data_IF_593551653163
#
_entry.id   IF_593551653163
#
_cell.length_a   1.000
_cell.length_b   1.000
_cell.length_c   1.000
_cell.angle_alpha   90.00
_cell.angle_beta   90.00
_cell.angle_gamma   90.00
#
_symmetry.space_group_name_H-M   'P 1'
#
loop_
_entity.id
_entity.type
_entity.pdbx_description
1 polymer ?
#
# COMPACT_ATOMS: atom_id res chain seq x y z
N UNK A 1 33.40 14.29 -17.71
CA UNK A 1 32.88 14.82 -16.53
C UNK A 1 31.21 14.74 -16.38
N UNK A 2 30.67 13.78 -15.38
CA UNK A 2 29.07 13.99 -14.96
C UNK A 2 29.08 15.28 -14.40
N UNK A 3 28.52 16.41 -14.88
CA UNK A 3 27.80 17.47 -13.59
C UNK A 3 26.74 16.82 -13.12
N UNK A 4 27.22 16.95 -11.68
CA UNK A 4 26.51 16.55 -10.53
C UNK A 4 25.50 17.48 -10.50
N UNK A 5 24.56 17.34 -11.18
CA UNK A 5 23.43 18.65 -11.08
C UNK A 5 23.59 18.94 -9.26
N UNK A 6 24.03 20.17 -9.06
CA UNK A 6 23.63 20.48 -7.69
C UNK A 6 22.36 20.35 -7.20
N UNK A 7 21.72 19.42 -6.17
CA UNK A 7 20.48 19.82 -6.13
C UNK A 7 20.19 21.32 -4.93
N UNK A 8 19.18 21.64 -5.72
CA UNK A 8 19.17 23.11 -5.29
C UNK A 8 18.21 22.93 -3.26
N UNK A 9 18.02 23.71 -2.63
CA UNK A 9 17.24 23.62 -1.50
C UNK A 9 16.07 23.62 -1.72
N UNK A 10 15.06 23.72 -2.35
CA UNK A 10 14.10 23.52 -2.97
C UNK A 10 13.82 21.92 -3.39
N UNK A 11 14.96 21.27 -4.47
CA UNK A 11 14.90 19.97 -4.53
C UNK A 11 15.04 19.11 -3.17
N UNK A 12 15.97 19.49 -2.36
CA UNK A 12 15.94 19.08 -0.76
C UNK A 12 15.35 19.19 0.13
N UNK A 13 14.82 20.33 0.31
CA UNK A 13 13.18 20.10 0.96
C UNK A 13 12.09 19.03 0.21
N UNK A 14 11.98 19.25 -0.69
CA UNK A 14 11.30 18.17 -1.80
C UNK A 14 11.57 16.46 -1.43
N UNK A 15 12.43 16.62 -1.60
CA UNK A 15 12.60 14.84 -1.24
C UNK A 15 12.80 14.47 0.05
N UNK A 16 13.48 15.14 1.08
CA UNK A 16 13.07 14.91 2.36
C UNK A 16 11.42 14.77 2.81
N UNK A 17 10.53 15.74 2.15
CA UNK A 17 9.19 15.69 2.86
C UNK A 17 8.66 14.45 2.04
N UNK A 18 9.24 14.17 0.74
CA UNK A 18 8.73 12.92 -0.13
C UNK A 18 9.44 11.59 0.68
N UNK A 19 10.19 11.46 1.24
CA UNK A 19 10.53 10.11 1.79
C UNK A 19 9.97 10.14 3.30
N UNK A 20 9.28 11.26 4.07
CA UNK A 20 8.13 11.19 4.87
C UNK A 20 7.17 10.36 4.43
N UNK A 21 6.40 11.38 3.86
CA UNK A 21 5.49 10.97 2.74
C UNK A 21 4.66 9.36 2.32
N UNK A 22 6.33 8.61 1.65
CA UNK A 22 6.56 7.23 1.78
C UNK A 22 6.08 6.38 2.70
N UNK A 23 6.97 6.92 3.90
CA UNK A 23 7.24 6.08 5.04
C UNK A 23 5.47 6.15 5.51
N UNK A 24 5.19 7.05 5.93
CA UNK A 24 3.63 7.28 6.41
C UNK A 24 2.75 6.34 5.55
N UNK A 25 2.78 6.62 4.63
CA UNK A 25 2.10 5.40 3.30
C UNK A 25 2.29 3.89 3.49
N UNK A 26 3.69 3.44 3.90
CA UNK A 26 3.59 2.43 4.15
C UNK A 26 4.00 1.91 5.14
N UNK A 27 3.71 2.75 6.73
CA UNK A 27 3.04 2.39 7.64
C UNK A 27 1.72 1.95 7.50
N UNK A 28 1.08 2.66 6.83
CA UNK A 28 -0.55 2.76 6.81
C UNK A 28 -0.99 1.55 6.38
N UNK A 29 0.41 0.97 4.98
CA UNK A 29 -0.22 -0.49 4.20
C UNK A 29 0.45 -1.45 4.89
N UNK A 30 1.33 -1.45 5.95
CA UNK A 30 2.05 -2.60 6.68
C UNK A 30 0.34 -2.80 7.91
N UNK A 31 -0.33 -1.40 8.40
CA UNK A 31 -1.32 -1.76 9.23
C UNK A 31 -2.58 -2.15 8.92
N UNK A 32 -2.52 -2.20 7.78
CA UNK A 32 -3.90 -2.59 7.05
C UNK A 32 -3.24 -4.61 6.48
N UNK A 33 -2.23 -4.70 5.88
CA UNK A 33 -1.78 -6.11 5.92
C UNK A 33 -1.68 -6.57 6.98
N UNK A 34 -1.36 -6.31 8.17
CA UNK A 34 -1.30 -6.95 9.76
C UNK A 34 -2.74 -7.14 10.70
N UNK A 35 -3.72 -6.27 9.66
CA UNK A 35 -5.40 -6.19 10.31
C UNK A 35 -5.56 -7.75 9.13
N UNK A 36 -5.33 -7.67 8.10
CA UNK A 36 -5.49 -9.04 7.08
C UNK A 36 -5.06 -9.96 7.65
N UNK A 37 -3.84 -10.59 8.22
CA UNK A 37 -3.23 -11.22 9.03
C UNK A 37 -4.19 -11.71 10.38
N UNK A 38 -4.42 -10.64 10.98
CA UNK A 38 -5.50 -10.92 12.25
C UNK A 38 -6.68 -11.46 11.96
N UNK A 39 -7.28 -11.49 10.91
CA UNK A 39 -8.15 -11.33 10.19
C UNK A 39 -8.72 -12.85 10.05
N UNK A 40 -7.53 -13.45 9.35
CA UNK A 40 -7.11 -14.85 8.63
C UNK A 40 -7.44 -15.84 10.06
N UNK A 41 -6.70 -15.33 11.02
CA UNK A 41 -6.76 -16.18 12.18
C UNK A 41 -8.03 -16.25 13.13
N UNK A 42 -8.52 -14.84 13.10
CA UNK A 42 -9.54 -15.01 13.60
C UNK A 42 -10.86 -15.37 13.13
N UNK A 43 -11.10 -15.71 12.05
CA UNK A 43 -11.85 -16.60 11.43
C UNK A 43 -11.98 -18.43 11.41
N UNK A 44 -10.42 -18.82 11.67
CA UNK A 44 -10.24 -19.59 11.96
C UNK A 44 -10.75 -20.08 13.27
N UNK A 45 -11.27 -19.04 14.58
CA UNK A 45 -11.44 -19.13 15.45
C UNK A 45 -10.28 -18.85 16.30
N UNK A 46 -8.96 -18.47 15.69
CA UNK A 46 -8.00 -18.50 16.70
C UNK A 46 -7.44 -17.46 16.69
N UNK A 47 -6.63 -17.48 17.77
CA UNK A 47 -6.06 -15.99 18.43
C UNK A 47 -4.66 -15.95 17.21
N UNK A 48 -4.46 -14.40 17.32
CA UNK A 48 -3.23 -14.02 16.55
C UNK A 48 -2.35 -14.07 17.67
N UNK A 49 -1.06 -14.18 17.15
CA UNK A 49 0.03 -14.08 18.11
C UNK A 49 1.17 -13.03 17.12
N UNK A 50 1.67 -12.48 17.95
CA UNK A 50 3.19 -11.63 17.25
C UNK A 50 4.04 -10.87 18.35
N UNK A 51 5.07 -11.31 18.24
CA UNK A 51 6.47 -10.82 18.88
C UNK A 51 6.72 -9.76 18.84
N UNK A 52 6.97 -8.69 19.68
CA UNK A 52 7.04 -7.36 19.58
C UNK A 52 7.86 -7.31 20.86
N UNK A 53 9.39 -6.80 20.51
CA UNK A 53 10.58 -6.41 20.85
C UNK A 53 10.71 -7.20 22.33
N UNK A 54 10.52 -8.56 21.96
CA UNK A 54 10.56 -9.55 23.06
C UNK A 54 9.46 -10.21 23.72
N UNK A 55 8.24 -9.41 23.78
CA UNK A 55 7.09 -9.85 24.50
C UNK A 55 5.83 -10.25 23.30
N UNK A 56 5.20 -11.23 23.77
CA UNK A 56 4.35 -12.08 22.90
C UNK A 56 2.64 -10.92 23.11
N UNK A 57 2.22 -10.49 22.08
CA UNK A 57 1.38 -10.18 21.97
C UNK A 57 0.12 -11.09 21.44
N UNK A 58 -0.56 -11.43 22.18
CA UNK A 58 -1.89 -12.26 22.38
C UNK A 58 -3.30 -11.58 21.94
N UNK A 59 -4.11 -11.43 20.62
CA UNK A 59 -5.18 -11.31 20.57
C UNK A 59 -6.09 -12.33 20.48
N UNK A 60 -7.47 -12.61 20.69
CA UNK A 60 -8.23 -13.20 20.73
C UNK A 60 -9.32 -12.91 19.90
N UNK A 61 -9.87 -13.66 19.08
CA UNK A 61 -10.96 -13.27 18.18
C UNK A 61 -12.29 -13.09 19.05
N UNK A 62 -13.36 -11.87 18.88
CA UNK A 62 -14.47 -11.79 19.56
C UNK A 62 -15.24 -12.65 19.00
N UNK A 63 -16.56 -12.49 20.30
CA UNK A 63 -17.69 -13.17 19.97
C UNK A 63 -18.58 -13.11 18.55
N UNK A 64 -17.87 -11.70 18.26
CA UNK A 64 -18.39 -11.57 16.44
C UNK A 64 -19.42 -12.40 15.79
N UNK A 65 -19.85 -11.50 14.68
CA UNK A 65 -19.94 -12.42 13.63
C UNK A 65 -18.69 -12.48 12.71
N UNK A 66 -18.91 -13.41 11.99
CA UNK A 66 -18.41 -13.83 10.34
C UNK A 66 -18.38 -12.43 9.78
N UNK A 67 -19.54 -11.74 9.73
CA UNK A 67 -20.01 -10.68 8.81
C UNK A 67 -19.14 -9.40 9.16
N UNK A 68 -18.27 -9.30 10.70
CA UNK A 68 -17.85 -8.28 11.15
C UNK A 68 -16.39 -8.44 10.87
N UNK A 69 -15.81 -9.76 10.46
CA UNK A 69 -14.57 -10.06 9.91
C UNK A 69 -14.33 -9.49 8.56
N UNK A 70 -15.40 -10.38 7.38
CA UNK A 70 -15.90 -9.78 6.42
C UNK A 70 -15.72 -7.97 6.12
N UNK A 71 -15.97 -7.30 6.86
CA UNK A 71 -16.42 -6.10 7.06
C UNK A 71 -14.73 -5.16 7.43
N UNK A 72 -14.33 -5.63 8.12
CA UNK A 72 -13.03 -5.32 8.53
C UNK A 72 -11.76 -5.88 7.25
N UNK A 73 -11.94 -6.71 6.74
CA UNK A 73 -11.22 -7.62 5.57
C UNK A 73 -11.06 -6.46 4.77
N UNK A 74 -12.30 -6.09 4.07
CA UNK A 74 -13.05 -5.10 2.89
C UNK A 74 -12.33 -3.53 3.30
N UNK A 75 -12.70 -2.76 4.77
CA UNK A 75 -11.40 -1.90 5.30
C UNK A 75 -10.25 -1.72 5.24
N UNK A 76 -9.61 -2.79 5.25
CA UNK A 76 -8.33 -3.04 5.21
C UNK A 76 -7.99 -3.12 3.72
N UNK A 77 -8.81 -3.50 3.13
CA UNK A 77 -8.05 -3.66 1.21
C UNK A 77 -8.55 -2.58 1.14
N UNK A 78 -9.85 -1.47 1.17
CA UNK A 78 -9.79 -0.33 0.44
C UNK A 78 -8.49 0.54 0.53
N UNK A 79 -8.07 0.98 2.70
CA UNK A 79 -7.37 1.49 2.96
C UNK A 79 -5.76 0.85 2.20
N UNK A 80 -5.58 -0.24 1.88
CA UNK A 80 -4.59 -0.84 0.76
C UNK A 80 -4.21 0.02 -0.67
N UNK A 81 -5.71 -0.09 -1.18
CA UNK A 81 -5.81 0.49 -2.76
C UNK A 81 -5.48 1.87 -2.84
N UNK A 82 -6.07 2.67 -1.76
CA UNK A 82 -6.02 3.79 -1.14
C UNK A 82 -4.29 4.40 -1.54
N UNK A 83 -3.46 3.74 -0.49
CA UNK A 83 -2.16 3.93 0.00
C UNK A 83 -1.85 3.77 -0.91
N UNK A 84 -1.67 2.45 -2.18
CA UNK A 84 -1.18 2.24 -3.23
C UNK A 84 -1.12 3.33 -4.62
N UNK A 85 -2.86 3.93 -4.57
CA UNK A 85 -3.01 4.98 -5.03
C UNK A 85 -1.71 6.50 -4.51
N UNK A 86 -2.22 6.58 -3.52
CA UNK A 86 -1.45 7.76 -2.97
C UNK A 86 0.25 7.36 -3.87
N UNK A 87 0.84 6.54 -3.21
CA UNK A 87 2.12 5.91 -3.93
C UNK A 87 2.17 6.61 -5.09
N UNK A 88 1.16 5.34 -6.31
CA UNK A 88 1.74 5.83 -7.48
C UNK A 88 1.72 7.12 -8.13
N UNK A 89 0.38 7.90 -7.77
CA UNK A 89 0.56 8.97 -8.30
C UNK A 89 1.67 10.13 -8.01
N UNK A 90 2.26 10.00 -6.32
CA UNK A 90 3.44 10.92 -6.20
C UNK A 90 4.54 9.89 -6.85
N UNK A 91 4.94 9.10 -7.34
CA UNK A 91 5.82 8.61 -8.17
C UNK A 91 5.44 9.47 -9.02
N UNK A 92 4.02 9.26 -10.16
CA UNK A 92 4.32 9.57 -11.58
C UNK A 92 4.57 11.42 -11.96
N UNK A 93 3.98 11.88 -10.92
CA UNK A 93 4.27 13.39 -10.18
C UNK A 93 5.92 14.01 -10.28
N UNK A 94 6.33 13.39 -9.15
CA UNK A 94 7.63 13.61 -8.93
C UNK A 94 8.62 12.79 -9.48
N UNK A 95 8.79 12.17 -10.87
CA UNK A 95 9.94 11.40 -11.94
C UNK A 95 11.06 12.62 -11.58
N UNK A 96 11.02 13.49 -11.95
CA UNK A 96 11.75 14.78 -12.00
C UNK A 96 13.00 14.58 -10.97
N UNK A 97 12.42 14.80 -9.66
CA UNK A 97 13.42 14.90 -8.54
C UNK A 97 13.55 13.54 -8.26
N UNK A 98 12.75 11.75 -8.33
CA UNK A 98 13.02 10.98 -7.99
C UNK A 98 14.70 10.69 -9.01
N UNK A 99 15.28 11.70 -10.36
CA UNK A 99 16.07 10.86 -10.63
C UNK A 99 17.55 11.26 -10.28
N UNK A 100 17.55 11.65 -8.61
CA UNK A 100 18.72 12.02 -7.86
C UNK A 100 18.67 10.99 -6.61
N UNK A 101 17.51 9.87 -7.00
CA UNK A 101 17.46 8.41 -5.90
C UNK A 101 17.64 7.43 -7.54
N UNK A 102 18.89 6.86 -8.09
CA UNK A 102 18.37 5.86 -8.81
C UNK A 102 17.86 4.83 -8.51
N UNK A 103 18.55 4.69 -7.41
CA UNK A 103 18.51 3.30 -6.71
C UNK A 103 16.60 2.71 -6.05
N UNK A 104 16.34 3.66 -5.27
CA UNK A 104 14.86 3.87 -4.72
C UNK A 104 14.10 4.19 -6.49
N UNK A 105 14.38 5.16 -7.04
CA UNK A 105 13.82 5.50 -8.34
C UNK A 105 13.38 3.78 -9.09
N UNK A 106 14.18 3.51 -9.69
CA UNK A 106 14.35 2.33 -10.48
C UNK A 106 13.51 1.16 -9.19
N UNK A 107 13.55 0.69 -7.80
CA UNK A 107 12.52 0.37 -7.06
C UNK A 107 11.12 0.57 -7.23
N UNK A 108 10.96 1.63 -7.20
CA UNK A 108 9.26 1.99 -6.70
C UNK A 108 8.64 2.07 -8.60
N UNK A 109 9.45 2.47 -9.60
CA UNK A 109 8.67 2.80 -10.85
C UNK A 109 8.74 0.82 -10.99
N UNK A 110 9.50 -0.03 -10.66
CA UNK A 110 8.94 -1.38 -10.64
C UNK A 110 7.50 -2.22 -10.16
N UNK A 111 7.72 -1.23 -8.66
CA UNK A 111 6.59 -1.46 -8.25
C UNK A 111 5.35 -0.59 -8.48
N UNK A 112 5.56 0.76 -9.19
CA UNK A 112 4.18 1.00 -10.02
C UNK A 112 3.60 0.44 -10.80
N UNK A 113 5.06 -0.42 -12.15
CA UNK A 113 4.75 -1.00 -13.19
C UNK A 113 4.19 -2.38 -12.75
N UNK A 114 3.65 -2.55 -11.57
CA UNK A 114 3.51 -4.29 -11.72
C UNK A 114 1.63 -3.49 -10.52
N UNK A 115 2.08 -2.70 -9.60
CA UNK A 115 0.76 -2.48 -8.82
C UNK A 115 -0.85 -1.58 -9.66
N UNK A 116 -0.02 -0.72 -10.29
CA UNK A 116 -0.65 0.18 -10.73
C UNK A 116 -1.45 0.42 -11.94
N UNK A 117 -2.04 -0.89 -11.80
CA UNK A 117 -2.74 -1.33 -13.22
C UNK A 117 -4.29 -0.61 -13.60
N UNK A 118 -5.08 -0.97 -14.76
CA UNK A 118 -6.07 0.45 -15.18
C UNK A 118 -7.20 -0.63 -14.43
N UNK A 119 -7.13 -2.20 -13.88
CA UNK A 119 -8.32 -2.61 -13.15
C UNK A 119 -8.29 -2.11 -11.68
N UNK A 120 -6.88 -1.96 -11.24
CA UNK A 120 -6.85 -0.91 -9.80
C UNK A 120 -7.99 0.46 -9.44
N UNK A 121 -6.87 0.92 -11.19
CA UNK A 121 -7.40 2.25 -11.15
C UNK A 121 -9.34 2.51 -11.21
N UNK A 122 -9.77 1.38 -11.99
CA UNK A 122 -11.13 1.09 -12.21
C UNK A 122 -12.20 0.98 -10.83
N UNK A 123 -11.35 -0.06 -10.41
CA UNK A 123 -11.96 -0.20 -8.55
C UNK A 123 -12.27 0.55 -7.67
N UNK A 124 -10.79 1.69 -8.03
CA UNK A 124 -10.59 2.57 -6.91
C UNK A 124 -11.46 3.62 -7.37
N UNK A 125 -11.45 4.05 -8.17
CA UNK A 125 -12.76 5.10 -8.52
C UNK A 125 -14.14 5.05 -8.80
N UNK A 126 -14.68 3.51 -9.00
CA UNK A 126 -15.92 3.69 -8.98
C UNK A 126 -16.26 2.82 -7.62
N UNK A 127 -15.01 2.44 -6.47
CA UNK A 127 -16.22 2.13 -5.48
C UNK A 127 -15.22 2.65 -4.00
N UNK A 128 -14.11 3.06 -4.20
CA UNK A 128 -13.32 3.53 -2.80
C UNK A 128 -13.34 5.33 -2.88
N UNK A 129 -13.20 5.82 -4.36
CA UNK A 129 -12.95 7.18 -4.44
C UNK A 129 -14.56 8.04 -4.20
N UNK A 130 -14.66 8.92 -3.26
CA UNK A 130 -15.81 10.05 -2.89
C UNK A 130 -16.23 10.20 -4.11
N UNK A 131 -17.84 10.03 -3.98
CA UNK A 131 -18.86 10.77 -5.52
C UNK A 131 -18.72 12.04 -5.67
N UNK A 132 -17.86 12.97 -5.27
CA UNK A 132 -18.15 14.09 -5.47
C UNK A 132 -16.61 14.60 -6.20
N UNK A 133 -16.53 13.62 -6.77
CA UNK A 133 -15.58 13.94 -8.45
C UNK A 133 -16.20 14.47 -9.09
N UNK A 134 -15.36 16.28 -9.17
CA UNK A 134 -16.81 17.13 -10.11
C UNK A 134 -16.08 16.71 -11.93
N UNK A 135 -15.92 15.94 -12.54
CA UNK A 135 -15.85 15.31 -13.65
C UNK A 135 -17.21 14.84 -13.80
N UNK A 136 -18.65 15.56 -13.84
CA UNK A 136 -19.89 15.17 -13.70
C UNK A 136 -20.72 14.30 -15.05
N UNK A 137 -19.66 14.38 -15.83
CA UNK A 137 -20.34 12.98 -17.36
C UNK A 137 -20.10 11.98 -17.39
N UNK A 138 -19.56 11.31 -16.08
CA UNK A 138 -18.98 9.66 -15.69
C UNK A 138 -19.89 9.30 -14.65
N UNK A 139 -20.41 9.91 -13.72
CA UNK A 139 -21.03 9.40 -12.33
C UNK A 139 -22.16 8.73 -12.09
N UNK A 140 -22.28 8.13 -13.11
CA UNK A 140 -23.22 6.87 -13.62
C UNK A 140 -23.05 5.63 -13.75
N UNK A 141 -21.77 5.26 -13.56
CA UNK A 141 -21.38 3.80 -13.74
C UNK A 141 -20.92 3.37 -12.41
N UNK A 142 -21.52 3.30 -11.74
CA UNK A 142 -21.82 2.29 -10.70
C UNK A 142 -21.42 0.94 -11.50
N UNK A 143 -20.53 -0.20 -11.26
CA UNK A 143 -20.46 -1.09 -11.41
C UNK A 143 -21.47 -2.16 -10.69
N UNK A 144 -22.17 -2.69 -11.22
CA UNK A 144 -23.28 -3.80 -10.81
C UNK A 144 -22.50 -5.00 -9.94
N UNK A 145 -23.01 -5.37 -8.83
CA UNK A 145 -22.58 -6.40 -8.08
C UNK A 145 -21.37 -6.94 -8.95
N UNK A 146 -21.86 -8.21 -9.66
CA UNK A 146 -21.29 -9.29 -10.31
C UNK A 146 -19.96 -8.48 -11.37
N UNK A 147 -20.27 -7.18 -11.66
CA UNK A 147 -19.13 -6.32 -12.37
C UNK A 147 -17.75 -6.04 -10.85
N UNK A 148 -18.52 -5.53 -9.97
CA UNK A 148 -17.43 -6.09 -8.91
C UNK A 148 -16.82 -6.79 -8.46
N UNK A 149 -17.25 -7.58 -8.10
CA UNK A 149 -16.89 -8.81 -8.02
C UNK A 149 -15.80 -9.18 -9.12
N UNK A 150 -16.24 -9.45 -10.16
CA UNK A 150 -15.17 -9.84 -11.12
C UNK A 150 -14.05 -8.93 -11.08
N UNK A 151 -14.18 -7.56 -10.93
CA UNK A 151 -12.72 -6.65 -11.04
C UNK A 151 -12.02 -7.02 -9.70
N UNK A 152 -12.94 -7.14 -8.25
CA UNK A 152 -11.94 -7.34 -7.46
C UNK A 152 -11.58 -8.94 -7.36
N UNK A 153 -11.89 -10.29 -8.23
CA UNK A 153 -11.29 -10.72 -8.56
C UNK A 153 -10.35 -11.50 -9.21
N UNK A 154 -10.22 -10.28 -10.41
CA UNK A 154 -9.23 -9.63 -11.23
C UNK A 154 -7.75 -9.49 -10.43
N UNK A 155 -8.38 -8.41 -9.31
CA UNK A 155 -7.71 -7.57 -8.87
C UNK A 155 -6.07 -9.07 -7.70
N UNK A 156 -7.00 -9.67 -7.30
CA UNK A 156 -6.87 -10.40 -5.66
C UNK A 156 -6.17 -11.91 -6.91
N UNK A 157 -6.41 -12.07 -8.16
CA UNK A 157 -5.99 -13.32 -9.65
C UNK A 157 -6.63 -14.31 -8.41
N UNK A 158 -8.14 -14.31 -8.26
CA UNK A 158 -9.10 -15.88 -7.93
C UNK A 158 -9.69 -15.82 -8.99
N UNK A 159 -10.31 -16.92 -9.10
CA UNK A 159 -11.50 -17.70 -10.12
C UNK A 159 -12.79 -16.97 -9.50
N UNK A 160 -13.75 -16.43 -10.03
CA UNK A 160 -15.19 -16.00 -9.81
C UNK A 160 -15.54 -17.64 -8.82
N UNK A 161 -15.44 -18.51 -9.50
CA UNK A 161 -16.14 -19.88 -8.98
C UNK A 161 -15.49 -20.46 -7.89
N UNK A 162 -14.68 -19.69 -6.90
CA UNK A 162 -14.13 -19.53 -5.26
C UNK A 162 -14.66 -19.10 -4.73
N UNK A 163 -15.17 -17.67 -5.52
CA UNK A 163 -15.53 -16.78 -4.53
C UNK A 163 -16.93 -16.83 -4.05
N UNK A 164 -17.51 -17.83 -4.76
CA UNK A 164 -18.97 -18.02 -4.67
C UNK A 164 -19.16 -18.92 -3.87
N UNK A 165 -18.60 -19.81 -3.63
CA UNK A 165 -18.40 -20.82 -2.67
C UNK A 165 -18.58 -20.69 -0.91
N UNK A 166 -17.67 -20.07 -0.32
CA UNK A 166 -17.34 -19.42 0.89
C UNK A 166 -16.98 -18.44 1.44
N UNK A 167 -17.46 -17.58 1.73
CA UNK A 167 -16.75 -16.24 1.86
C UNK A 167 -15.73 -16.67 2.82
N UNK A 168 -15.76 -17.50 3.89
CA UNK A 168 -13.77 -17.66 4.25
C UNK A 168 -13.36 -18.37 2.82
N UNK A 169 -13.16 -18.37 2.05
CA UNK A 169 -12.40 -19.24 0.76
C UNK A 169 -11.31 -17.83 0.45
N UNK A 170 -12.07 -16.52 0.54
CA UNK A 170 -11.35 -15.48 -0.24
C UNK A 170 -10.16 -15.15 0.68
N UNK A 171 -10.38 -15.08 1.81
CA UNK A 171 -9.46 -14.32 2.56
C UNK A 171 -7.99 -14.93 2.76
N UNK A 172 -7.60 -15.94 2.46
CA UNK A 172 -6.22 -16.62 1.92
C UNK A 172 -5.72 -15.14 0.67
N UNK A 173 -6.25 -15.34 -0.41
CA UNK A 173 -6.21 -14.50 -1.43
C UNK A 173 -5.64 -13.26 -1.43
N UNK A 174 -6.95 -12.54 -0.07
CA UNK A 174 -6.68 -11.16 0.41
C UNK A 174 -5.60 -11.14 0.91
N UNK A 175 -5.54 -12.21 1.79
CA UNK A 175 -3.77 -11.82 2.72
C UNK A 175 -2.75 -11.71 1.68
N UNK A 176 -2.81 -12.97 0.62
CA UNK A 176 -1.60 -12.58 -0.23
C UNK A 176 -1.70 -11.67 -0.96
N UNK A 177 -2.52 -11.05 -1.65
CA UNK A 177 -2.31 -9.80 -2.00
C UNK A 177 -1.63 -8.66 -1.50
N UNK A 178 -2.32 -8.96 -0.17
CA UNK A 178 -2.00 -7.57 1.03
C UNK A 178 -0.29 -8.49 1.09
N UNK A 179 -0.09 -9.27 1.00
CA UNK A 179 1.70 -9.59 1.15
C UNK A 179 2.42 -9.11 0.10
N UNK A 180 2.05 -8.58 -1.21
CA UNK A 180 2.81 -8.49 -2.45
C UNK A 180 3.51 -6.69 -1.91
N UNK A 181 2.99 -6.06 -0.90
CA UNK A 181 3.13 -4.37 -0.39
C UNK A 181 3.90 -4.47 1.03
N UNK A 182 3.25 -5.74 1.67
CA UNK A 182 4.28 -6.02 3.41
C UNK A 182 4.01 -7.68 3.78
N UNK A 183 4.85 -8.21 4.17
CA UNK A 183 5.14 -9.52 4.27
C UNK A 183 5.56 -9.53 5.64
N UNK A 184 5.66 -10.18 6.88
CA UNK A 184 6.20 -10.85 7.96
C UNK A 184 7.53 -11.17 7.16
N UNK A 185 7.74 -12.00 6.48
CA UNK A 185 8.68 -12.63 5.86
C UNK A 185 9.77 -12.03 4.73
N UNK A 186 9.93 -10.48 4.70
CA UNK A 186 10.28 -9.51 3.63
C UNK A 186 10.92 -10.20 2.39
N UNK A 187 10.66 -9.60 1.33
CA UNK A 187 11.26 -10.22 -0.02
C UNK A 187 12.60 -9.17 -0.07
N UNK A 188 11.85 -8.15 0.27
CA UNK A 188 13.13 -6.49 -0.13
C UNK A 188 12.35 -6.29 -1.45
N UNK A 189 11.10 -6.58 -2.33
CA UNK A 189 10.51 -6.06 -3.66
C UNK A 189 8.85 -5.45 -2.45
N UNK A 190 8.60 -5.57 -1.92
CA UNK A 190 7.34 -4.95 -1.25
C UNK A 190 7.65 -3.39 -1.23
N UNK A 191 6.80 -2.64 -1.08
CA UNK A 191 7.25 -0.98 -1.05
C UNK A 191 7.13 -0.55 0.41
N UNK A 192 6.74 -1.44 1.16
CA UNK A 192 7.96 -0.83 2.86
C UNK A 192 8.62 -1.18 2.81
N UNK A 193 9.45 -2.26 2.03
CA UNK A 193 10.55 -2.93 2.35
C UNK A 193 11.73 -1.87 1.50
N UNK A 194 11.32 -1.29 0.17
CA UNK A 194 11.76 -0.70 -0.75
C UNK A 194 11.87 0.93 0.41
N UNK A 195 10.58 0.92 0.93
CA UNK A 195 10.83 2.84 1.72
C UNK A 195 11.63 2.82 2.37
N UNK A 196 11.87 1.63 3.50
CA UNK A 196 12.83 1.17 4.85
C UNK A 196 13.82 1.57 4.24
N UNK A 197 14.39 0.58 3.59
CA UNK A 197 15.86 0.69 2.96
C UNK A 197 16.35 1.71 1.84
N UNK A 198 15.61 2.59 1.51
CA UNK A 198 16.26 3.62 0.77
C UNK A 198 16.71 5.33 1.61
N UNK A 199 16.41 4.53 2.73
CA UNK A 199 16.81 5.72 3.91
C UNK A 199 18.43 6.42 3.41
N UNK A 200 19.42 5.46 3.64
CA UNK A 200 20.43 5.34 3.10
C UNK A 200 21.35 6.19 2.18
N UNK A 201 20.20 6.30 1.29
CA UNK A 201 20.03 6.58 -0.26
C UNK A 201 20.05 8.43 0.01
N UNK A 202 18.51 8.59 0.83
CA UNK A 202 18.07 9.79 1.30
C UNK A 202 19.03 10.71 1.74
N UNK A 203 19.89 10.25 2.98
CA UNK A 203 20.63 10.81 3.63
C UNK A 203 22.35 10.93 3.03
N UNK A 204 22.45 10.19 2.01
CA UNK A 204 23.62 10.77 1.35
C UNK A 204 23.52 11.52 -0.51
N UNK A 205 21.85 11.48 -0.47
CA UNK A 205 21.63 12.98 -1.35
C UNK A 205 21.36 13.90 -0.52
N UNK A 206 20.83 14.36 0.41
CA UNK A 206 20.53 15.25 0.88
C UNK A 206 21.96 15.69 2.22
N UNK A 207 22.94 15.26 1.98
CA UNK A 207 24.16 15.34 2.71
C UNK A 207 23.89 15.75 3.99
N UNK A 208 22.93 14.56 5.20
CA UNK A 208 22.64 14.56 6.48
C UNK A 208 23.05 12.87 6.68
N UNK A 209 23.50 13.22 8.11
CA UNK A 209 23.85 12.21 9.19
C UNK A 209 22.21 11.18 9.31
N UNK A 210 21.43 11.49 9.19
CA UNK A 210 20.10 11.37 9.90
C UNK A 210 18.82 11.84 9.39
N UNK A 211 17.83 11.40 8.94
CA UNK A 211 16.76 12.16 8.25
C UNK A 211 15.70 12.23 9.55
N UNK A 212 15.70 13.45 9.57
CA UNK A 212 14.43 14.16 10.72
C UNK A 212 13.49 14.89 10.12
N UNK A 213 12.24 14.70 10.23
CA UNK A 213 11.02 15.31 10.01
C UNK A 213 11.04 16.78 10.08
N UNK A 214 11.46 17.63 11.24
CA UNK A 214 11.29 19.16 11.46
C UNK A 214 13.01 19.52 10.60
N UNK A 215 13.99 18.73 10.13
CA UNK A 215 15.05 19.47 9.40
C UNK A 215 14.64 20.28 8.12
N UNK A 216 14.86 21.31 7.82
CA UNK A 216 14.61 22.21 6.56
C UNK A 216 16.01 22.72 6.31
N UNK A 217 16.31 22.53 5.02
CA UNK A 217 17.34 23.55 3.88
C UNK A 217 17.00 24.81 3.91
N UNK A 218 17.71 25.38 4.46
CA UNK A 218 17.41 27.11 4.96
C UNK A 218 18.48 27.72 3.99
#
# INVERSE_FOLDING_TARGET
MNEQSVLTKEDKNTLLKMYFYFQYTAIEIQSAVNLLYMLEQFIEGKPYKEMIANEMLVLAPSQGSLNAYVTLSRVAFHNLIINIFKLGELIEKKQGILTHLPEFNKSVNEFRKIFFTQDLRLYRNTYVAHHSDKNKDKSDNFLNYEELIQTFCKIIGVDLSIFNKDIQTFFPFLLKYGENFFSKNPKGTEIHSIVFNSASEFQKVLGVEKLNRKHTFS
#
